data_IF_868369448379
#
_entry.id   IF_868369448379
#
_cell.length_a   1.000
_cell.length_b   1.000
_cell.length_c   1.000
_cell.angle_alpha   90.00
_cell.angle_beta   90.00
_cell.angle_gamma   90.00
#
_symmetry.space_group_name_H-M   'P 1'
#
loop_
_entity.id
_entity.type
_entity.pdbx_description
1 polymer ?
#
# COMPACT_ATOMS: atom_id res chain seq x y z
N UNK A 1 13.37 5.80 -3.87
CA UNK A 1 11.88 5.50 -3.90
C UNK A 1 10.96 4.54 -4.22
N UNK A 2 10.05 4.28 -3.69
CA UNK A 2 9.18 2.68 -4.25
C UNK A 2 8.12 3.67 -5.26
N UNK A 3 7.53 3.21 -6.00
CA UNK A 3 6.49 3.65 -6.77
C UNK A 3 5.39 2.75 -6.31
N UNK A 4 4.09 3.45 -5.89
CA UNK A 4 2.76 2.92 -5.50
C UNK A 4 1.71 2.83 -6.66
N UNK A 5 1.31 1.69 -7.29
CA UNK A 5 0.16 1.69 -8.11
C UNK A 5 -1.13 1.98 -7.15
N UNK A 6 -1.98 2.83 -7.64
CA UNK A 6 -3.52 3.16 -7.06
C UNK A 6 -4.47 2.29 -7.29
N UNK A 7 -5.08 1.44 -6.87
CA UNK A 7 -6.70 0.95 -7.82
C UNK A 7 -7.09 2.46 -7.66
N UNK A 8 -8.39 2.20 -9.14
CA UNK A 8 -9.28 3.14 -8.77
C UNK A 8 -10.17 3.93 -7.75
N UNK A 9 -10.44 2.45 -6.81
CA UNK A 9 -10.98 2.52 -5.50
C UNK A 9 -10.53 3.54 -4.77
N UNK A 10 -9.15 4.15 -5.02
CA UNK A 10 -8.45 4.69 -3.89
C UNK A 10 -7.89 5.73 -4.38
N UNK A 11 -8.11 6.41 -5.76
CA UNK A 11 -7.63 7.21 -6.34
C UNK A 11 -7.69 8.58 -5.34
N UNK A 12 -9.61 8.75 -5.39
CA UNK A 12 -10.15 9.92 -5.01
C UNK A 12 -9.00 10.62 -3.97
N UNK A 13 -8.68 9.36 -3.04
CA UNK A 13 -7.45 9.51 -1.51
C UNK A 13 -6.38 10.05 -1.94
N UNK A 14 -5.95 10.29 -3.09
CA UNK A 14 -4.63 10.39 -3.70
C UNK A 14 -3.99 11.52 -4.75
N UNK A 15 -5.56 12.47 -4.72
CA UNK A 15 -5.49 13.53 -5.75
C UNK A 15 -6.06 12.88 -6.96
N UNK A 16 -6.43 11.64 -7.16
CA UNK A 16 -6.84 11.21 -8.45
C UNK A 16 -5.65 10.27 -9.37
N UNK A 17 -4.34 9.99 -8.39
CA UNK A 17 -3.29 9.54 -8.99
C UNK A 17 -3.70 8.27 -9.01
N UNK A 18 -2.86 7.65 -10.44
CA UNK A 18 -2.55 6.46 -10.59
C UNK A 18 -1.37 5.58 -9.95
N UNK A 19 -0.94 6.46 -9.82
CA UNK A 19 0.85 6.17 -9.10
C UNK A 19 1.14 7.40 -8.20
N UNK A 20 1.71 6.85 -7.01
CA UNK A 20 2.43 7.82 -6.41
C UNK A 20 4.11 7.47 -5.57
N UNK A 21 4.52 7.95 -5.51
CA UNK A 21 6.22 7.10 -4.82
C UNK A 21 5.92 8.01 -3.42
N UNK A 22 6.62 7.10 -3.09
CA UNK A 22 6.51 7.23 -1.10
C UNK A 22 8.30 6.40 -0.83
N UNK A 23 8.52 6.67 0.04
CA UNK A 23 9.93 6.42 0.66
C UNK A 23 9.32 5.49 2.12
N UNK A 24 10.55 4.03 2.32
CA UNK A 24 10.52 3.63 3.08
C UNK A 24 11.49 2.64 2.77
N UNK A 25 11.82 1.81 4.02
CA UNK A 25 12.67 0.42 3.91
C UNK A 25 12.16 -0.77 3.86
N UNK A 26 10.97 -0.57 4.14
CA UNK A 26 10.19 -1.73 4.53
C UNK A 26 8.33 -1.23 3.67
N UNK A 27 7.46 -2.81 3.49
CA UNK A 27 6.35 -2.61 3.08
C UNK A 27 5.40 -1.32 4.17
N UNK A 28 5.90 -1.54 5.62
CA UNK A 28 4.68 -0.83 6.24
C UNK A 28 5.46 1.15 6.18
N UNK A 29 6.71 0.90 5.86
CA UNK A 29 7.21 2.02 6.10
C UNK A 29 6.66 3.07 5.11
N UNK A 30 6.57 2.08 3.50
CA UNK A 30 6.60 2.98 2.05
C UNK A 30 4.87 3.09 2.33
N UNK A 31 4.01 2.48 2.87
CA UNK A 31 2.44 2.62 3.07
C UNK A 31 2.55 4.07 3.91
N UNK A 32 3.22 3.86 4.95
CA UNK A 32 2.67 4.95 6.26
C UNK A 32 3.42 6.39 5.73
N UNK A 33 4.66 6.50 4.75
CA UNK A 33 4.99 7.38 4.05
C UNK A 33 3.24 7.97 3.13
N UNK A 34 3.31 7.12 2.40
CA UNK A 34 1.37 7.10 1.79
C UNK A 34 1.26 7.94 2.80
N UNK A 35 0.73 7.48 3.53
CA UNK A 35 -0.53 8.14 4.76
C UNK A 35 -0.43 8.95 4.63
N UNK A 36 0.84 9.87 5.41
CA UNK A 36 1.27 11.30 5.81
C UNK A 36 1.03 11.72 4.94
N UNK A 37 1.18 11.79 3.55
CA UNK A 37 1.58 12.62 2.12
C UNK A 37 -0.27 12.47 1.85
N UNK A 38 -1.06 11.59 2.56
CA UNK A 38 -2.45 11.43 1.89
C UNK A 38 -2.70 11.02 2.81
N UNK A 39 -3.53 11.24 3.76
CA UNK A 39 -4.44 11.04 5.32
C UNK A 39 -5.28 10.24 4.73
N UNK A 40 -6.02 10.58 3.64
CA UNK A 40 -7.67 9.54 4.04
C UNK A 40 -7.50 8.30 3.49
N UNK A 41 -6.00 7.76 2.96
CA UNK A 41 -5.97 6.76 2.76
C UNK A 41 -5.28 5.89 4.16
N UNK A 42 -4.74 6.79 4.82
CA UNK A 42 -5.04 5.95 6.36
C UNK A 42 -6.03 4.54 6.86
N UNK A 43 -7.10 5.07 6.57
CA UNK A 43 -8.18 4.11 7.44
C UNK A 43 -8.62 3.14 6.71
N UNK A 44 -7.98 3.37 4.83
CA UNK A 44 -8.43 2.15 3.89
C UNK A 44 -7.38 1.26 3.87
N UNK A 45 -5.78 1.47 4.62
CA UNK A 45 -4.86 0.79 4.44
C UNK A 45 -4.56 0.24 5.32
N UNK A 46 -5.07 0.54 6.51
CA UNK A 46 -4.42 0.29 8.29
C UNK A 46 -5.98 -0.02 8.90
N UNK A 47 -5.83 -1.22 9.53
CA UNK A 47 -6.78 -1.28 10.20
C UNK A 47 -6.96 -0.61 11.64
N UNK A 48 -7.29 -0.82 12.65
CA UNK A 48 -7.33 0.02 14.26
C UNK A 48 -5.82 -0.10 14.79
N UNK A 49 -5.63 -1.80 14.41
CA UNK A 49 -4.04 -2.15 15.36
C UNK A 49 -3.35 -1.29 14.82
N UNK A 50 -3.03 -1.05 13.69
CA UNK A 50 -2.16 -0.28 13.03
C UNK A 50 -0.99 -1.49 12.00
N UNK A 51 -2.40 -2.98 11.75
CA UNK A 51 -1.98 -3.52 11.03
C UNK A 51 -2.64 -3.46 9.49
N UNK A 52 -2.06 -4.38 8.24
CA UNK A 52 -2.65 -4.07 7.39
C UNK A 52 -3.93 -4.46 6.82
N UNK A 53 -4.72 -3.40 5.91
CA UNK A 53 -6.35 -3.93 6.38
C UNK A 53 -6.47 -5.15 5.97
N UNK A 54 -7.66 -5.79 6.02
CA UNK A 54 -7.69 -7.33 5.39
C UNK A 54 -8.29 -7.17 4.32
N UNK A 55 -9.06 -5.84 4.04
CA UNK A 55 -9.64 -5.57 2.62
C UNK A 55 -8.94 -5.09 1.64
N UNK A 56 -7.67 -4.92 2.18
CA UNK A 56 -6.93 -5.06 1.04
C UNK A 56 -5.69 -5.63 0.70
N UNK A 57 -5.07 -6.14 -0.73
CA UNK A 57 -4.07 -6.65 -1.04
C UNK A 57 -3.23 -5.71 -1.72
N UNK A 58 -1.59 -5.93 -1.21
CA UNK A 58 -0.61 -5.41 -1.23
C UNK A 58 0.71 -6.50 -2.11
N UNK A 59 0.84 -5.64 -3.19
CA UNK A 59 1.88 -7.01 -4.27
C UNK A 59 3.19 -6.49 -3.74
N UNK A 60 3.96 -6.80 -4.10
CA UNK A 60 5.75 -6.25 -4.12
C UNK A 60 6.35 -6.90 -5.06
N UNK A 61 6.19 -6.32 -6.37
CA UNK A 61 6.91 -6.91 -7.68
C UNK A 61 6.11 -8.30 -7.98
N UNK A 62 4.24 -8.26 -8.23
CA UNK A 62 3.51 -9.53 -8.21
C UNK A 62 3.78 -10.38 -7.18
N UNK A 63 4.40 -10.17 -5.96
CA UNK A 63 4.06 -10.85 -5.16
C UNK A 63 3.75 -10.53 -3.69
N UNK A 64 2.23 -11.19 -3.54
CA UNK A 64 1.39 -10.83 -2.09
C UNK A 64 2.03 -10.83 -1.10
N UNK A 65 2.69 -9.28 -0.19
CA UNK A 65 3.50 -9.29 0.79
C UNK A 65 3.06 -10.11 2.21
N UNK A 66 1.63 -10.51 1.98
CA UNK A 66 1.48 -11.48 3.27
C UNK A 66 1.85 -12.91 3.12
N UNK A 67 2.30 -13.15 1.77
CA UNK A 67 3.40 -14.29 2.01
C UNK A 67 4.34 -14.30 1.80
N UNK A 68 5.21 -13.10 2.01
CA UNK A 68 6.65 -12.66 2.56
C UNK A 68 6.27 -12.26 4.18
N UNK A 69 6.86 -10.89 3.98
CA UNK A 69 7.07 -11.00 5.58
C UNK A 69 5.94 -9.65 6.07
N UNK A 70 4.65 -9.58 5.20
CA UNK A 70 3.34 -8.50 5.42
C UNK A 70 3.97 -6.93 5.69
N UNK A 71 4.16 -6.25 6.45
CA UNK A 71 4.81 -4.90 6.47
C UNK A 71 6.00 -4.76 6.81
N UNK A 72 6.37 -5.83 7.48
CA UNK A 72 8.12 -5.89 7.48
C UNK A 72 8.87 -6.23 6.03
N UNK A 73 8.03 -6.44 4.93
CA UNK A 73 8.86 -7.18 3.60
C UNK A 73 9.85 -5.69 3.50
N UNK A 74 11.13 -6.18 3.01
CA UNK A 74 12.10 -5.22 2.71
C UNK A 74 11.69 -4.74 1.39
N UNK A 75 11.88 -3.36 0.92
CA UNK A 75 11.70 -2.63 -0.24
C UNK A 75 12.67 -1.96 -0.63
N UNK A 76 13.27 -2.11 -1.69
CA UNK A 76 14.16 -1.00 -2.06
C UNK A 76 14.16 -0.34 -2.80
N UNK A 77 14.96 0.42 -3.71
CA UNK A 77 14.93 1.94 -4.51
C UNK A 77 14.21 1.02 -5.87
N UNK A 78 13.62 1.73 -6.45
CA UNK A 78 12.84 1.47 -8.11
C UNK A 78 11.97 -0.04 -7.84
N UNK A 79 11.79 -0.19 -7.09
CA UNK A 79 10.95 -1.33 -6.34
C UNK A 79 9.24 -0.47 -6.51
N UNK A 80 8.28 -1.57 -6.98
CA UNK A 80 6.85 -0.95 -7.13
C UNK A 80 5.94 -2.04 -5.98
N UNK A 81 5.19 -1.10 -5.29
CA UNK A 81 3.90 -1.93 -4.78
C UNK A 81 3.02 -1.60 -5.67
N UNK A 82 1.90 -2.49 -5.68
CA UNK A 82 0.61 -2.72 -5.64
C UNK A 82 -0.35 -2.79 -5.14
N UNK A 83 -1.76 -1.83 -5.24
CA UNK A 83 -2.29 -1.77 -4.54
C UNK A 83 -4.11 -2.52 -4.66
N UNK A 84 -4.29 -3.51 -4.33
CA UNK A 84 -5.99 -4.06 -4.76
C UNK A 84 -6.67 -4.33 -3.54
N UNK A 85 -7.36 -3.98 -3.63
CA UNK A 85 -9.02 -4.30 -3.01
C UNK A 85 -8.93 -5.47 -2.90
N UNK A 86 -9.28 -5.85 -1.95
CA UNK A 86 -9.53 -7.59 -1.42
C UNK A 86 -11.35 -7.72 -1.45
N UNK A 87 -11.86 -8.31 -2.42
CA UNK A 87 -13.65 -8.24 -2.70
C UNK A 87 -13.88 -9.01 -1.39
N UNK A 88 -14.62 -8.16 -0.96
CA UNK A 88 -15.56 -8.82 0.30
C UNK A 88 -16.08 -10.08 -0.02
N UNK A 89 -16.42 -11.62 0.55
CA UNK A 89 -17.04 -12.06 -0.08
C UNK A 89 -16.75 -12.85 -1.83
N UNK A 90 -15.60 -12.81 -1.85
CA UNK A 90 -15.29 -13.39 -3.13
C UNK A 90 -14.13 -13.02 -3.49
#
# INVERSE_FOLDING_TARGET
>A
MATIKIPPVLRASVGGEKEVSASGANVGEVLRDLATNHPATESQLFSADGQLNRYVNVYLNDEDVRVLEGLDTSVGEGDTLVILPAMAGG
#
